data_IF_384440733757
#
_entry.id   IF_384440733757
#
_cell.length_a   1.000
_cell.length_b   1.000
_cell.length_c   1.000
_cell.angle_alpha   90.00
_cell.angle_beta   90.00
_cell.angle_gamma   90.00
#
_symmetry.space_group_name_H-M   'P 1'
#
loop_
_entity.id
_entity.type
_entity.pdbx_description
1 polymer ?
#
# COMPACT_ATOMS: atom_id res chain seq x y z
N UNK A 1 0.38 13.19 4.41
CA UNK A 1 1.04 14.35 3.99
C UNK A 1 2.45 14.45 4.35
N UNK A 2 3.16 15.32 3.21
CA UNK A 2 4.63 15.16 3.76
C UNK A 2 5.22 16.38 3.67
N UNK A 3 6.14 17.38 4.61
CA UNK A 3 6.76 18.80 3.59
C UNK A 3 8.35 18.37 4.59
N UNK A 4 8.91 18.50 3.16
CA UNK A 4 10.39 18.53 3.20
C UNK A 4 11.03 17.32 4.49
N UNK A 5 10.17 16.37 3.79
CA UNK A 5 10.61 14.75 4.81
C UNK A 5 9.66 15.20 5.87
N UNK A 6 9.27 15.84 6.37
CA UNK A 6 8.63 15.69 7.57
C UNK A 6 7.21 15.61 7.63
N UNK A 7 6.24 14.60 8.27
CA UNK A 7 4.46 14.01 8.17
C UNK A 7 4.01 15.24 9.41
N UNK A 8 3.22 15.26 8.53
CA UNK A 8 2.26 16.53 8.89
C UNK A 8 0.90 16.31 8.62
N UNK A 9 -0.02 16.43 9.67
CA UNK A 9 -1.33 15.80 9.68
C UNK A 9 -1.82 17.32 10.21
N UNK A 10 -1.60 17.96 11.07
CA UNK A 10 -2.48 19.03 11.57
C UNK A 10 -3.49 19.77 10.19
N UNK A 11 -4.54 20.49 10.69
CA UNK A 11 -5.45 21.05 10.19
C UNK A 11 -4.74 22.03 9.12
N UNK A 12 -4.21 22.77 9.45
CA UNK A 12 -3.35 24.12 8.46
C UNK A 12 -2.73 23.65 7.00
N UNK A 13 -2.10 22.66 7.26
CA UNK A 13 -1.04 21.91 6.77
C UNK A 13 -1.85 21.25 5.96
N UNK A 14 -3.42 20.53 6.05
CA UNK A 14 -4.26 18.90 5.70
C UNK A 14 -5.03 20.00 4.57
N UNK A 15 -5.91 21.41 4.76
CA UNK A 15 -5.99 22.56 3.90
C UNK A 15 -5.24 23.01 2.50
N UNK A 16 -4.03 23.75 2.94
CA UNK A 16 -3.10 24.41 2.33
C UNK A 16 -2.44 22.92 1.28
N UNK A 17 -1.89 21.23 1.35
CA UNK A 17 -1.82 20.72 0.87
C UNK A 17 -2.61 20.08 -0.26
N UNK A 18 -4.22 20.26 0.10
CA UNK A 18 -5.40 19.80 -0.39
C UNK A 18 -5.57 21.23 -1.47
N UNK A 19 -5.92 22.23 -1.13
CA UNK A 19 -6.09 23.60 -2.66
C UNK A 19 -4.72 23.39 -3.01
N UNK A 20 -3.38 23.14 -2.63
CA UNK A 20 -2.19 23.31 -4.20
C UNK A 20 -2.45 21.59 -5.02
N UNK A 21 -2.98 21.08 -4.36
CA UNK A 21 -3.16 19.52 -5.15
C UNK A 21 -4.87 19.99 -6.05
N UNK A 22 -5.21 20.55 -5.63
CA UNK A 22 -6.78 21.29 -6.65
C UNK A 22 -5.99 21.97 -8.06
N UNK A 23 -4.88 23.34 -7.35
CA UNK A 23 -4.52 23.85 -8.39
C UNK A 23 -3.55 23.67 -9.34
N UNK A 24 -2.81 22.27 -8.89
CA UNK A 24 -1.70 21.29 -9.67
C UNK A 24 -2.65 20.67 -10.81
N UNK A 25 -3.58 19.97 -10.29
CA UNK A 25 -4.50 18.89 -11.19
C UNK A 25 -5.40 19.82 -12.15
N UNK A 26 -5.42 21.21 -12.00
CA UNK A 26 -6.62 21.94 -12.35
C UNK A 26 -7.75 21.70 -12.52
N UNK A 27 -8.33 20.96 -11.37
CA UNK A 27 -9.95 20.24 -10.96
C UNK A 27 -10.48 21.25 -9.60
N UNK A 28 -11.60 21.30 -9.48
CA UNK A 28 -12.43 22.09 -8.45
C UNK A 28 -13.02 20.79 -7.34
N UNK A 29 -12.71 19.23 -7.55
CA UNK A 29 -12.75 18.54 -6.85
C UNK A 29 -11.87 17.11 -7.13
N UNK A 30 -11.07 16.64 -5.80
CA UNK A 30 -10.48 15.40 -5.59
C UNK A 30 -11.50 13.81 -5.42
N UNK A 31 -11.52 13.27 -6.10
CA UNK A 31 -12.07 12.11 -5.59
C UNK A 31 -11.91 11.33 -4.26
N UNK A 32 -10.96 10.89 -4.21
CA UNK A 32 -10.21 10.83 -3.07
C UNK A 32 -9.23 11.13 -2.94
N UNK A 33 -8.91 11.94 -1.50
CA UNK A 33 -7.99 12.50 -1.00
C UNK A 33 -7.50 11.64 0.40
N UNK A 34 -5.95 11.64 0.36
CA UNK A 34 -5.11 10.47 1.43
C UNK A 34 -4.46 11.44 2.55
N UNK A 35 -4.33 11.08 3.85
CA UNK A 35 -3.66 11.19 4.56
C UNK A 35 -2.34 10.21 4.22
N UNK A 36 -1.46 10.24 3.60
CA UNK A 36 -0.18 9.86 2.78
C UNK A 36 0.30 8.87 3.87
N UNK A 37 0.75 9.84 5.09
CA UNK A 37 1.78 9.08 6.37
C UNK A 37 0.76 9.89 7.95
N UNK A 38 0.69 9.05 8.45
CA UNK A 38 0.02 9.32 9.90
C UNK A 38 1.27 10.32 11.29
N UNK A 39 0.51 11.28 10.98
CA UNK A 39 1.31 11.85 11.85
C UNK A 39 1.02 11.65 13.28
N UNK A 40 2.06 11.18 13.78
CA UNK A 40 1.96 10.32 15.19
C UNK A 40 1.80 11.48 16.48
N UNK A 41 1.92 12.62 16.28
CA UNK A 41 2.01 14.11 16.94
C UNK A 41 0.81 14.45 16.94
N UNK A 42 -0.45 13.80 16.10
CA UNK A 42 -1.62 14.61 16.12
C UNK A 42 -2.67 13.88 16.85
N UNK A 43 -3.95 13.95 17.18
CA UNK A 43 -4.51 12.96 17.30
C UNK A 43 -5.56 13.36 15.49
N UNK A 44 -5.82 11.35 15.60
CA UNK A 44 -6.37 11.40 14.18
C UNK A 44 -7.35 11.54 14.04
N UNK A 45 -8.75 12.55 15.38
CA UNK A 45 -9.43 12.96 14.86
C UNK A 45 -9.22 14.55 14.25
N UNK A 46 -8.45 15.03 14.58
CA UNK A 46 -8.10 16.59 14.48
C UNK A 46 -7.65 16.48 13.23
N UNK A 47 -7.10 15.70 12.51
CA UNK A 47 -6.54 15.59 10.70
C UNK A 47 -8.32 15.33 9.85
N UNK A 48 -8.61 14.15 10.82
CA UNK A 48 -9.91 13.81 10.22
C UNK A 48 -11.29 15.09 10.00
N UNK A 49 -11.15 15.46 11.14
CA UNK A 49 -11.92 16.99 11.43
C UNK A 49 -12.14 17.88 10.33
N UNK A 50 -10.24 17.85 10.07
CA UNK A 50 -10.40 18.98 8.50
C UNK A 50 -10.48 18.01 7.76
N UNK A 51 -10.45 17.08 7.18
CA UNK A 51 -10.82 16.39 6.07
C UNK A 51 -12.41 16.75 5.50
N UNK A 52 -13.06 15.81 6.67
CA UNK A 52 -14.17 16.37 6.57
C UNK A 52 -15.00 17.68 6.20
N UNK A 53 -14.37 18.68 6.51
CA UNK A 53 -14.62 19.98 6.13
C UNK A 53 -14.00 19.96 4.64
N UNK A 54 -13.22 19.89 4.16
CA UNK A 54 -13.25 19.68 2.68
C UNK A 54 -14.04 18.80 1.58
N UNK A 55 -14.29 17.67 2.65
CA UNK A 55 -15.71 16.56 1.50
C UNK A 55 -17.41 18.30 1.94
N UNK A 56 -17.06 18.56 2.73
CA UNK A 56 -18.81 19.53 3.34
C UNK A 56 -18.47 20.69 2.06
N UNK A 57 -17.31 20.97 1.71
CA UNK A 57 -17.16 22.25 0.98
C UNK A 57 -17.14 21.79 -0.52
N UNK A 58 -17.09 20.41 -0.81
CA UNK A 58 -17.13 20.15 -1.79
C UNK A 58 -15.98 19.46 -2.65
N UNK A 59 -14.39 19.80 -2.05
CA UNK A 59 -13.00 19.96 -2.32
C UNK A 59 -12.64 18.83 -2.55
N UNK A 60 -13.19 17.86 -1.44
CA UNK A 60 -12.41 16.21 -2.31
C UNK A 60 -14.10 15.45 -1.69
N UNK A 61 -14.61 14.12 -2.76
CA UNK A 61 -15.11 13.43 -2.29
C UNK A 61 -15.20 12.11 -1.32
N UNK A 62 -14.24 11.73 -1.23
CA UNK A 62 -13.97 10.79 -0.26
C UNK A 62 -12.64 11.03 0.40
N UNK A 63 -12.24 10.64 2.12
CA UNK A 63 -10.72 10.32 2.90
C UNK A 63 -10.73 8.98 2.35
N UNK A 64 -9.25 8.96 2.55
CA UNK A 64 -8.59 7.49 2.14
C UNK A 64 -7.45 7.93 3.70
N UNK A 65 -6.93 6.56 4.36
CA UNK A 65 -5.66 6.90 5.21
C UNK A 65 -4.69 5.64 4.57
N UNK A 66 -3.58 5.81 4.79
CA UNK A 66 -2.21 5.42 3.85
C UNK A 66 -1.17 4.89 5.21
N UNK A 67 -1.25 3.44 5.20
CA UNK A 67 -0.24 2.93 6.24
C UNK A 67 -0.62 3.32 7.59
N UNK A 68 -1.89 3.24 8.45
CA UNK A 68 -2.63 3.26 9.48
C UNK A 68 -2.79 2.12 10.08
N UNK A 69 -2.84 1.93 11.45
CA UNK A 69 -2.65 0.61 12.50
C UNK A 69 -4.13 0.83 12.56
N UNK A 70 -5.03 -0.35 13.22
CA UNK A 70 -6.25 -0.69 13.39
C UNK A 70 -6.55 0.37 14.13
N UNK A 71 -6.18 0.42 15.42
CA UNK A 71 -6.87 1.53 16.12
C UNK A 71 -7.30 3.19 15.66
N UNK A 72 -6.20 2.81 15.00
CA UNK A 72 -6.19 4.95 14.53
C UNK A 72 -7.32 4.74 12.91
N UNK A 73 -7.03 3.60 12.34
CA UNK A 73 -8.34 3.63 10.96
C UNK A 73 -9.58 3.28 11.83
N UNK A 74 -9.53 2.78 12.88
CA UNK A 74 -11.67 2.76 13.79
C UNK A 74 -11.75 3.85 14.15
N UNK A 75 -10.65 4.73 14.77
CA UNK A 75 -10.62 6.27 15.29
C UNK A 75 -11.04 7.64 14.54
N UNK A 76 -10.50 7.27 13.42
CA UNK A 76 -10.47 7.99 11.76
C UNK A 76 -12.19 7.89 11.40
N UNK A 77 -12.31 6.63 11.25
CA UNK A 77 -13.62 6.08 10.43
C UNK A 77 -15.24 6.38 11.98
N UNK A 78 -15.28 6.67 12.92
CA UNK A 78 -15.94 7.36 14.10
C UNK A 78 -16.04 8.87 13.49
N UNK A 79 -14.96 9.92 12.99
CA UNK A 79 -15.69 10.86 12.69
C UNK A 79 -15.82 11.30 11.70
N UNK A 80 -15.57 10.43 10.09
CA UNK A 80 -15.86 10.54 8.93
C UNK A 80 -15.71 9.29 8.04
N UNK A 81 -16.26 8.56 7.62
CA UNK A 81 -16.21 7.28 6.71
C UNK A 81 -14.42 7.47 5.86
N UNK A 82 -14.38 6.67 6.32
CA UNK A 82 -13.33 6.37 5.56
C UNK A 82 -12.94 5.19 4.59
N UNK A 83 -13.03 6.07 2.90
CA UNK A 83 -13.18 5.32 1.73
C UNK A 83 -12.72 3.93 1.62
N UNK A 84 -11.10 4.29 2.08
CA UNK A 84 -10.20 3.61 1.25
C UNK A 84 -8.60 3.21 2.45
N UNK A 85 -8.16 2.43 2.73
CA UNK A 85 -7.03 2.02 3.23
C UNK A 85 -5.57 1.97 2.12
N UNK A 86 -4.75 2.52 1.89
CA UNK A 86 -3.64 2.16 0.96
C UNK A 86 -2.44 1.47 1.96
N UNK A 87 -2.11 0.35 1.81
CA UNK A 87 -1.39 -0.14 2.34
C UNK A 87 0.00 -1.27 1.11
N UNK A 88 1.17 -1.63 1.98
CA UNK A 88 1.68 -2.45 1.09
C UNK A 88 1.17 -3.97 1.50
N UNK A 89 0.59 -4.44 0.26
CA UNK A 89 0.14 -6.19 0.26
C UNK A 89 0.63 -6.55 -0.92
N UNK A 90 1.11 -7.56 -1.24
CA UNK A 90 1.66 -8.34 -2.19
C UNK A 90 1.90 -9.99 -1.48
N UNK A 91 1.65 -10.89 -2.66
CA UNK A 91 2.30 -12.31 -2.86
C UNK A 91 3.29 -12.29 -1.58
N UNK A 92 4.42 -11.19 -1.52
CA UNK A 92 5.45 -11.33 -0.75
C UNK A 92 5.48 -10.70 0.47
N UNK A 93 3.60 -9.98 1.05
CA UNK A 93 4.29 -9.15 2.04
C UNK A 93 2.87 -9.35 2.48
N UNK A 94 2.54 -9.63 3.61
CA UNK A 94 1.47 -10.24 3.93
C UNK A 94 1.17 -9.55 5.30
N UNK A 95 1.70 -9.26 6.45
CA UNK A 95 1.60 -8.42 7.45
C UNK A 95 0.59 -7.29 7.75
N UNK A 96 0.26 -7.11 6.66
CA UNK A 96 -1.01 -6.32 6.82
C UNK A 96 -2.63 -7.38 7.21
N UNK A 97 -2.19 -8.46 7.06
CA UNK A 97 -3.26 -9.41 7.16
C UNK A 97 -4.18 -10.01 8.27
N UNK A 98 -3.50 -10.35 9.31
CA UNK A 98 -3.46 -10.56 10.65
C UNK A 98 -4.63 -8.74 11.57
N UNK A 99 -4.03 -7.97 11.12
CA UNK A 99 -5.21 -6.89 11.86
C UNK A 99 -5.98 -6.30 11.17
N UNK A 100 -5.15 -4.95 10.17
CA UNK A 100 -5.63 -4.20 8.92
C UNK A 100 -6.41 -4.58 7.91
N UNK A 101 -6.19 -6.05 7.60
CA UNK A 101 -7.62 -6.41 6.33
C UNK A 101 -8.53 -6.85 7.23
N UNK A 102 -8.59 -7.46 7.80
CA UNK A 102 -9.83 -7.69 8.80
C UNK A 102 -10.42 -6.93 9.27
N UNK A 103 -9.99 -5.67 9.74
CA UNK A 103 -10.36 -3.89 10.34
C UNK A 103 -11.03 -3.25 9.23
N UNK A 104 -10.10 -3.31 7.88
CA UNK A 104 -10.89 -2.62 6.74
C UNK A 104 -12.35 -3.70 6.32
N UNK A 105 -12.53 -4.72 6.40
CA UNK A 105 -13.50 -5.33 6.16
C UNK A 105 -14.64 -5.69 6.85
N UNK A 106 -14.44 -5.26 8.35
CA UNK A 106 -15.45 -5.22 9.60
C UNK A 106 -15.98 -3.81 9.09
N UNK A 107 -15.26 -2.38 8.96
CA UNK A 107 -16.03 -1.16 8.84
C UNK A 107 -16.67 -1.12 7.34
N UNK A 108 -16.24 -1.99 6.30
CA UNK A 108 -16.79 -1.61 5.38
C UNK A 108 -15.77 -0.79 3.92
N UNK A 109 -14.96 -0.65 4.22
CA UNK A 109 -13.46 0.16 3.69
C UNK A 109 -12.73 -0.78 2.63
N UNK A 110 -12.56 0.31 1.73
CA UNK A 110 -11.66 -0.23 0.28
C UNK A 110 -10.35 -0.55 0.23
N UNK A 111 -9.39 -1.80 0.10
CA UNK A 111 -7.96 -1.48 0.38
C UNK A 111 -7.72 -1.50 -0.81
N UNK A 112 -6.45 -0.93 -1.28
CA UNK A 112 -5.70 -0.22 -2.03
C UNK A 112 -4.14 -0.87 -1.95
N UNK A 113 -3.98 -1.79 -2.43
CA UNK A 113 -2.73 -2.53 -2.51
C UNK A 113 -1.62 -1.66 -3.48
N UNK A 114 -0.53 -1.62 -2.71
CA UNK A 114 0.52 -0.83 -3.34
C UNK A 114 1.98 -1.70 -3.47
N UNK A 115 2.91 -1.57 -4.40
CA UNK A 115 3.93 -2.22 -4.31
C UNK A 115 3.37 -3.90 -4.69
N UNK A 116 1.98 -4.43 -5.62
CA UNK A 116 1.84 -5.84 -5.19
C UNK A 116 2.52 -6.68 -6.16
N UNK A 117 3.97 -6.17 -6.70
CA UNK A 117 4.96 -7.30 -7.47
C UNK A 117 6.05 -7.23 -6.83
N UNK A 118 5.97 -7.41 -5.31
CA UNK A 118 6.97 -7.39 -4.35
C UNK A 118 8.13 -5.74 -4.97
N UNK A 119 7.90 -4.96 -4.77
CA UNK A 119 8.86 -3.72 -4.77
C UNK A 119 9.78 -4.20 -6.35
N UNK A 120 9.16 -4.84 -7.44
CA UNK A 120 9.56 -5.58 -8.77
C UNK A 120 10.00 -6.76 -8.47
N UNK A 121 10.36 -7.44 -7.57
CA UNK A 121 10.71 -9.06 -7.86
C UNK A 121 10.11 -9.89 -8.61
N UNK A 122 8.46 -9.91 -8.53
CA UNK A 122 8.08 -10.46 -9.37
C UNK A 122 7.66 -10.25 -10.79
N UNK A 123 8.65 -9.19 -11.10
CA UNK A 123 8.81 -8.68 -12.49
C UNK A 123 10.16 -9.53 -13.15
N UNK A 124 11.41 -8.88 -12.25
CA UNK A 124 12.66 -8.38 -12.69
C UNK A 124 13.28 -10.09 -12.37
N UNK A 125 13.00 -11.15 -11.28
CA UNK A 125 13.58 -12.10 -10.00
C UNK A 125 14.37 -11.21 -10.06
N UNK A 126 15.66 -12.26 -9.24
CA UNK A 126 17.30 -12.08 -8.96
C UNK A 126 18.03 -11.19 -9.16
N UNK A 127 17.61 -10.75 -10.85
CA UNK A 127 18.28 -9.85 -11.38
C UNK A 127 17.91 -8.39 -10.89
N UNK A 128 17.33 -8.35 -10.53
CA UNK A 128 16.71 -6.64 -9.96
C UNK A 128 17.61 -6.08 -9.24
N UNK A 129 18.68 -6.80 -8.23
CA UNK A 129 19.49 -6.24 -7.99
C UNK A 129 20.47 -5.20 -8.30
N UNK A 130 20.92 -6.10 -9.40
CA UNK A 130 22.23 -5.67 -10.65
C UNK A 130 21.57 -4.24 -10.95
N UNK A 131 20.55 -3.93 -11.15
CA UNK A 131 19.70 -2.77 -11.55
C UNK A 131 19.18 -1.50 -10.51
N UNK A 132 19.77 -2.18 -9.44
CA UNK A 132 19.67 -0.56 -8.23
C UNK A 132 20.44 0.69 -8.74
N UNK A 133 19.84 1.85 -8.62
CA UNK A 133 20.60 2.68 -8.88
C UNK A 133 21.04 3.60 -7.38
N UNK A 134 21.81 4.13 -7.67
CA UNK A 134 22.85 4.95 -6.63
C UNK A 134 21.86 5.64 -5.72
N UNK A 135 21.48 5.29 -4.48
CA UNK A 135 20.81 5.88 -3.46
C UNK A 135 18.98 5.35 -3.76
N UNK A 136 19.12 4.02 -4.22
CA UNK A 136 18.04 2.85 -4.46
C UNK A 136 17.31 2.68 -2.93
N UNK A 137 16.46 2.45 -2.43
CA UNK A 137 16.27 2.35 -0.76
C UNK A 137 16.30 1.18 -0.68
N UNK A 138 16.03 0.40 -1.73
CA UNK A 138 15.71 -1.02 -1.92
C UNK A 138 17.13 -2.02 -1.58
N UNK A 139 18.68 -1.08 -1.85
CA UNK A 139 19.45 -1.85 -1.95
C UNK A 139 20.03 -2.22 -0.30
N UNK A 140 18.71 -1.48 0.17
CA UNK A 140 19.19 -1.63 1.90
C UNK A 140 18.22 -2.65 2.96
N UNK A 141 17.56 -2.82 1.97
CA UNK A 141 15.87 -3.53 2.21
C UNK A 141 16.93 -5.24 2.67
N UNK A 142 15.90 -5.63 3.62
CA UNK A 142 16.98 -7.14 3.98
C UNK A 142 17.12 -8.24 3.09
N UNK A 143 15.25 -8.21 2.82
CA UNK A 143 14.97 -9.36 1.11
C UNK A 143 16.02 -8.64 0.13
N UNK A 144 16.16 -7.93 -0.07
CA UNK A 144 17.42 -7.61 -0.80
C UNK A 144 18.80 -7.96 -0.63
N UNK A 145 19.05 -7.92 0.14
CA UNK A 145 20.58 -8.32 0.63
C UNK A 145 21.15 -9.87 0.22
N UNK A 146 22.82 -9.66 -0.18
CA UNK A 146 23.02 -11.12 -1.50
C UNK A 146 22.19 -12.17 -0.58
N UNK A 147 22.28 -12.89 0.38
CA UNK A 147 22.30 -14.37 0.91
C UNK A 147 20.78 -14.30 0.74
N UNK A 148 20.04 -13.36 1.31
CA UNK A 148 18.83 -13.51 1.05
C UNK A 148 17.99 -13.47 -0.34
N UNK A 149 18.24 -12.82 -1.26
CA UNK A 149 18.50 -13.05 -2.83
C UNK A 149 18.35 -14.36 -3.85
N UNK A 150 19.60 -14.58 -2.85
CA UNK A 150 20.12 -16.22 -3.74
C UNK A 150 19.02 -16.88 -3.08
N UNK A 151 18.50 -17.49 -1.50
CA UNK A 151 17.37 -18.18 -1.04
C UNK A 151 16.46 -17.75 -2.25
N UNK A 152 16.02 -16.41 -1.98
CA UNK A 152 14.62 -15.99 -2.65
C UNK A 152 14.24 -16.19 -4.36
N UNK A 153 15.58 -16.11 -4.85
CA UNK A 153 15.91 -17.34 -6.26
C UNK A 153 15.06 -18.13 -6.60
N UNK A 154 14.80 -19.17 -5.33
CA UNK A 154 14.36 -20.53 -5.83
C UNK A 154 12.70 -19.83 -6.12
N UNK A 155 12.12 -18.84 -4.49
CA UNK A 155 11.42 -19.01 -5.37
C UNK A 155 10.20 -18.03 -6.29
N UNK A 156 11.28 -17.08 -6.86
CA UNK A 156 10.58 -16.65 -7.80
C UNK A 156 10.93 -17.47 -8.98
N UNK A 157 11.42 -19.25 -9.21
CA UNK A 157 11.41 -19.81 -9.97
C UNK A 157 10.32 -20.67 -9.88
N UNK A 158 9.95 -20.98 -8.62
CA UNK A 158 8.84 -21.84 -8.08
C UNK A 158 7.30 -20.97 -8.40
N UNK A 159 7.56 -19.36 -8.82
CA UNK A 159 6.78 -19.03 -8.92
C UNK A 159 6.46 -18.76 -10.79
N UNK A 160 7.58 -18.84 -11.48
CA UNK A 160 7.15 -19.07 -12.71
C UNK A 160 7.10 -20.03 -13.51
N UNK A 161 7.67 -21.28 -12.65
CA UNK A 161 6.68 -22.99 -13.33
C UNK A 161 5.40 -22.49 -12.95
N UNK A 162 4.46 -21.77 -12.12
CA UNK A 162 3.38 -22.01 -12.09
C UNK A 162 2.53 -20.79 -12.77
N UNK A 163 3.29 -20.13 -13.23
CA UNK A 163 2.64 -19.10 -14.18
C UNK A 163 3.28 -19.23 -15.87
N UNK A 164 3.77 -20.33 -15.85
CA UNK A 164 4.48 -20.68 -17.09
C UNK A 164 3.26 -22.03 -17.89
N UNK A 165 2.88 -22.48 -16.66
CA UNK A 165 1.39 -23.65 -16.54
C UNK A 165 -0.02 -22.72 -17.16
N UNK A 166 0.05 -21.71 -16.91
CA UNK A 166 -1.23 -20.89 -16.84
C UNK A 166 -0.74 -20.00 -18.39
N UNK A 167 0.31 -19.78 -18.84
CA UNK A 167 0.85 -19.16 -20.10
C UNK A 167 0.36 -17.10 -19.56
N UNK A 168 1.16 -17.58 -18.00
CA UNK A 168 1.51 -15.92 -18.01
C UNK A 168 2.76 -15.51 -17.20
N UNK A 169 3.49 -14.27 -16.85
CA UNK A 169 4.61 -13.93 -16.65
C UNK A 169 4.20 -14.13 -14.72
N UNK A 170 5.46 -14.39 -13.94
CA UNK A 170 5.10 -14.62 -13.31
C UNK A 170 4.67 -12.90 -11.95
N UNK A 171 4.89 -11.71 -12.97
CA UNK A 171 4.28 -10.54 -12.50
C UNK A 171 2.92 -10.70 -12.48
N UNK A 172 2.41 -10.96 -13.82
CA UNK A 172 0.70 -11.22 -14.06
C UNK A 172 0.17 -11.80 -13.07
N UNK A 173 1.05 -13.32 -12.34
CA UNK A 173 0.16 -14.15 -11.66
C UNK A 173 0.47 -13.72 -10.09
N UNK A 174 1.20 -13.08 -10.09
CA UNK A 174 1.62 -12.64 -8.43
C UNK A 174 0.26 -11.02 -8.20
N UNK A 175 0.31 -9.90 -9.49
CA UNK A 175 -0.74 -9.52 -9.48
C UNK A 175 -2.27 -9.73 -9.47
N UNK A 176 -2.54 -10.77 -9.90
CA UNK A 176 -3.91 -11.69 -9.88
C UNK A 176 -4.11 -12.36 -8.69
N UNK A 177 -2.83 -13.00 -8.22
CA UNK A 177 -2.91 -13.49 -6.53
C UNK A 177 -4.05 -12.21 -6.02
N UNK A 178 -3.76 -10.71 -6.08
CA UNK A 178 -3.57 -9.81 -5.38
C UNK A 178 -5.28 -9.04 -5.61
N UNK A 179 -5.93 -9.24 -6.93
CA UNK A 179 -6.48 -9.59 -7.28
C UNK A 179 -7.61 -10.44 -6.51
N UNK A 180 -7.41 -11.45 -6.31
CA UNK A 180 -8.08 -12.62 -5.93
C UNK A 180 -8.09 -12.90 -4.55
N UNK A 181 -7.87 -11.52 -3.60
CA UNK A 181 -7.76 -11.19 -2.28
C UNK A 181 -9.29 -10.97 -1.60
N UNK A 182 -10.26 -10.02 -2.71
CA UNK A 182 -11.57 -9.75 -2.42
C UNK A 182 -11.90 -8.82 -3.22
N UNK A 183 -13.07 -8.63 -3.82
CA UNK A 183 -13.69 -7.35 -3.94
C UNK A 183 -13.77 -6.06 -3.53
N UNK A 184 -13.08 -5.92 -2.38
CA UNK A 184 -12.52 -4.98 -1.51
C UNK A 184 -11.39 -4.27 -1.88
N UNK A 185 -10.51 -5.12 -2.69
CA UNK A 185 -9.30 -4.99 -3.46
C UNK A 185 -8.79 -4.81 -4.42
N UNK A 186 -8.34 -3.13 -4.62
CA UNK A 186 -8.18 -2.70 -5.70
C UNK A 186 -6.38 -2.02 -5.73
N UNK A 187 -5.53 -2.89 -6.51
CA UNK A 187 -4.30 -2.70 -6.43
C UNK A 187 -3.82 -1.71 -7.88
N UNK A 188 -2.96 -1.05 -7.05
CA UNK A 188 -2.28 0.33 -8.22
C UNK A 188 -0.73 0.10 -8.72
N UNK A 189 -1.04 -0.75 -9.44
CA UNK A 189 0.71 -1.23 -10.21
C UNK A 189 0.82 0.39 -11.20
N UNK A 190 2.30 0.81 -10.40
CA UNK A 190 2.81 1.71 -11.43
C UNK A 190 3.86 1.45 -12.35
N UNK A 191 3.79 1.98 -13.77
CA UNK A 191 4.68 2.21 -14.81
C UNK A 191 5.26 3.03 -15.74
N UNK A 192 6.17 2.87 -16.20
CA UNK A 192 6.66 4.21 -16.94
C UNK A 192 6.58 3.50 -18.87
N UNK A 193 5.91 2.16 -18.99
CA UNK A 193 5.93 1.85 -20.61
C UNK A 193 4.39 1.02 -20.50
N UNK A 194 4.04 1.64 -21.80
CA UNK A 194 2.75 1.14 -22.51
C UNK A 194 2.55 -0.45 -22.53
N UNK A 195 3.89 -1.11 -22.66
CA UNK A 195 3.93 -2.93 -22.96
C UNK A 195 3.68 -2.99 -21.55
N UNK A 196 4.39 -2.77 -20.19
CA UNK A 196 3.91 -3.56 -19.05
C UNK A 196 2.77 -2.90 -18.43
N UNK A 197 1.88 -1.85 -18.99
CA UNK A 197 0.49 -1.74 -18.95
C UNK A 197 -0.08 -2.83 -19.33
N UNK A 198 -0.06 -3.03 -20.51
CA UNK A 198 -0.84 -4.05 -20.87
C UNK A 198 -0.77 -5.10 -20.11
N UNK A 199 0.03 -5.67 -20.19
CA UNK A 199 0.71 -7.28 -19.39
C UNK A 199 -0.12 -6.76 -17.84
N UNK A 200 -0.21 -5.73 -17.27
CA UNK A 200 -1.05 -5.82 -16.26
C UNK A 200 -2.65 -6.01 -16.19
N UNK A 201 -3.08 -5.22 -17.72
CA UNK A 201 -4.29 -5.50 -17.47
C UNK A 201 -4.87 -7.15 -17.69
N UNK A 202 -3.93 -7.65 -18.88
CA UNK A 202 -3.62 -8.71 -18.99
C UNK A 202 -3.98 -10.03 -17.74
N UNK A 203 -3.49 -9.47 -16.43
CA UNK A 203 -3.42 -10.19 -15.10
C UNK A 203 -5.19 -10.23 -14.79
N UNK A 204 -5.85 -9.10 -14.97
CA UNK A 204 -7.34 -9.35 -14.71
C UNK A 204 -7.65 -10.54 -15.13
N UNK A 205 -7.82 -11.17 -16.46
CA UNK A 205 -8.34 -12.17 -17.16
C UNK A 205 -7.64 -13.96 -16.68
N UNK A 206 -6.45 -13.81 -15.17
CA UNK A 206 -6.09 -15.21 -14.73
C UNK A 206 -6.64 -15.33 -13.46
N UNK A 207 -7.52 -16.44 -13.96
CA UNK A 207 -8.37 -17.41 -12.96
C UNK A 207 -7.07 -18.06 -12.04
N UNK A 208 -7.22 -18.22 -10.75
CA UNK A 208 -6.85 -18.76 -9.77
C UNK A 208 -7.12 -19.77 -8.92
N UNK A 209 -7.05 -21.26 -8.97
CA UNK A 209 -8.22 -21.87 -8.07
C UNK A 209 -7.10 -21.81 -6.56
N UNK A 210 -8.13 -22.54 -5.56
CA UNK A 210 -7.85 -22.57 -4.17
C UNK A 210 -6.76 -22.95 -3.90
N UNK A 211 -6.27 -23.98 -4.89
CA UNK A 211 -5.19 -24.37 -4.33
C UNK A 211 -4.07 -24.13 -4.98
N UNK A 212 -4.00 -23.57 -6.32
CA UNK A 212 -2.88 -22.66 -6.87
C UNK A 212 -2.81 -21.41 -5.73
N UNK A 213 -3.49 -20.76 -5.11
CA UNK A 213 -3.73 -19.51 -4.35
C UNK A 213 -2.58 -20.06 -2.93
N UNK A 214 -3.07 -21.16 -2.57
CA UNK A 214 -2.48 -22.20 -1.13
C UNK A 214 -1.02 -22.19 -1.85
N UNK A 215 -0.70 -22.73 -2.81
CA UNK A 215 0.67 -23.45 -3.47
C UNK A 215 1.50 -21.82 -3.48
N UNK A 216 1.06 -21.05 -3.92
CA UNK A 216 1.43 -19.61 -3.84
C UNK A 216 2.37 -18.77 -2.72
N UNK A 217 0.86 -19.39 -1.74
CA UNK A 217 1.10 -18.51 -0.50
C UNK A 217 2.32 -19.37 0.81
N UNK A 218 2.29 -20.72 0.37
CA UNK A 218 3.27 -21.13 0.73
C UNK A 218 4.41 -21.62 0.23
N UNK A 219 4.76 -21.28 -0.94
CA UNK A 219 6.19 -20.88 -1.82
C UNK A 219 6.80 -19.36 -0.77
N UNK A 220 5.84 -18.86 -0.92
CA UNK A 220 6.53 -16.81 -0.14
C UNK A 220 6.49 -17.11 1.02
N UNK A 221 5.81 -18.23 1.87
CA UNK A 221 6.17 -17.86 3.59
C UNK A 221 7.09 -18.45 4.05
N UNK A 222 8.48 -19.00 2.80
CA UNK A 222 9.42 -19.45 2.79
C UNK A 222 10.31 -18.38 2.96
N UNK A 223 10.27 -17.28 2.10
CA UNK A 223 11.24 -16.06 2.28
C UNK A 223 12.40 -16.27 2.96
N UNK A 224 12.89 -14.82 3.04
CA UNK A 224 14.21 -14.63 3.70
C UNK A 224 13.80 -12.96 3.70
N UNK A 225 14.30 -11.99 4.45
CA UNK A 225 14.57 -10.99 4.67
C UNK A 225 13.41 -10.14 5.14
N UNK A 226 12.95 -9.35 6.06
CA UNK A 226 12.17 -8.42 6.41
C UNK A 226 11.94 -7.49 5.22
N UNK A 227 10.78 -6.65 4.75
CA UNK A 227 10.33 -6.07 4.23
C UNK A 227 11.04 -4.66 4.02
N UNK A 228 10.91 -4.05 5.04
CA UNK A 228 11.04 -2.93 5.28
C UNK A 228 12.36 -2.96 6.82
N UNK A 229 13.70 -1.89 6.69
CA UNK A 229 14.62 -2.11 7.79
C UNK A 229 13.43 -1.08 8.96
N UNK A 230 13.69 -1.52 10.33
CA UNK A 230 12.76 -1.05 11.24
C UNK A 230 12.48 0.40 11.34
N UNK A 231 13.22 1.46 10.85
CA UNK A 231 13.12 2.98 10.69
C UNK A 231 12.30 3.83 9.67
N UNK A 232 11.63 2.66 8.67
CA UNK A 232 11.03 2.58 7.60
C UNK A 232 9.38 2.99 8.56
N UNK A 233 8.76 4.17 8.50
CA UNK A 233 7.27 4.32 9.15
C UNK A 233 6.03 3.55 8.25
N UNK A 234 5.83 2.32 8.92
CA UNK A 234 4.04 2.26 8.43
C UNK A 234 3.50 2.18 9.43
N UNK A 235 2.22 1.09 8.89
CA UNK A 235 1.29 0.98 9.83
C UNK A 235 1.63 0.17 11.36
N UNK A 236 2.78 0.06 11.10
CA UNK A 236 2.79 -0.67 13.04
C UNK A 236 3.10 0.62 13.69
N UNK A 237 3.99 1.73 13.24
CA UNK A 237 4.47 2.64 13.98
C UNK A 237 3.42 3.55 13.97
N UNK A 238 2.21 3.86 13.34
CA UNK A 238 1.54 5.05 13.27
C UNK A 238 -0.01 4.80 13.34
N UNK A 239 0.35 4.49 15.69
CA UNK A 239 -0.99 5.26 16.34
C UNK A 239 -0.42 6.52 16.73
N UNK A 240 -1.77 7.26 16.84
CA UNK A 240 -1.83 8.64 17.48
C UNK A 240 -1.98 8.33 18.82
N UNK A 241 -2.05 10.07 19.36
CA UNK A 241 -2.36 10.48 20.84
C UNK A 241 -3.76 10.77 20.89
N UNK A 242 -4.47 10.30 22.00
CA UNK A 242 -5.54 10.40 22.41
C UNK A 242 -6.15 11.85 22.54
N UNK A 243 -7.60 12.25 21.73
CA UNK A 243 -7.93 13.22 21.75
C UNK A 243 -8.14 14.08 23.04
N UNK A 244 -8.21 13.24 23.88
CA UNK A 244 -8.72 13.76 25.52
C UNK A 244 -7.14 14.09 25.77
N UNK A 245 -6.40 14.08 25.22
CA UNK A 245 -4.40 14.38 25.59
C UNK A 245 -4.23 15.52 24.92
N UNK A 246 -4.84 15.65 23.79
CA UNK A 246 -4.86 17.00 23.33
C UNK A 246 -5.17 18.28 23.62
N UNK A 247 -3.99 19.55 23.58
CA UNK A 247 -4.38 20.71 24.20
C UNK A 247 -4.39 21.17 22.74
N UNK A 248 -5.66 22.42 22.23
CA UNK A 248 -5.89 23.46 21.19
C UNK A 248 -4.47 24.60 21.43
N UNK A 249 -3.66 24.42 20.61
CA UNK A 249 -2.62 25.78 20.58
C UNK A 249 -2.99 26.56 19.49
#
# INVERSE_FOLDING_TARGET
MVEEGKIRGDPAYVRAACEASLKRLDIDCIDLFYQHRIDTKVPIEVTVGELKKLVEEGKIRYIGLSEACASTIRRAHAVHPITAVQLEWSLWTRDVEEEIIPTCRELGIGIVAYSPLGAGFFSSGPKLVDNFAKGDVRQYMPRFQPENVEYNKQIFERVTQIAAKKGSTPAQLALAWVHHQGDDVCPIPGTTKIQNLDQKIAALSIELTSEEKAELESIVASAKGARCADYIPTWKNSETPQLSSWKFE
#
